data_IF_992009728061
#
_entry.id   IF_992009728061
#
_cell.length_a   1.000
_cell.length_b   1.000
_cell.length_c   1.000
_cell.angle_alpha   90.00
_cell.angle_beta   90.00
_cell.angle_gamma   90.00
#
_symmetry.space_group_name_H-M   'P 1'
#
loop_
_entity.id
_entity.type
_entity.pdbx_description
1 polymer ?
#
# COMPACT_ATOMS: atom_id res chain seq x y z
N UNK A 1 -1.17 -6.39 8.54
CA UNK A 1 -1.34 -7.11 7.56
C UNK A 1 -0.93 -5.23 6.92
N UNK A 2 -0.44 -4.90 5.66
CA UNK A 2 -0.30 -3.66 5.13
C UNK A 2 -0.77 -3.78 3.48
N UNK A 3 -0.14 -2.79 2.40
CA UNK A 3 -0.32 -2.86 1.57
C UNK A 3 -1.93 -2.66 0.87
N UNK A 4 -2.07 -2.70 -0.48
CA UNK A 4 -3.44 -2.91 -1.39
C UNK A 4 -4.87 -3.10 -0.66
N UNK A 5 -4.26 -4.69 0.06
CA UNK A 5 -5.49 -5.40 0.43
C UNK A 5 -5.82 -5.27 1.71
N UNK A 6 -4.49 -4.73 2.60
CA UNK A 6 -5.35 -3.68 3.61
C UNK A 6 -6.72 -2.12 3.58
N UNK A 7 -5.78 -1.64 2.09
CA UNK A 7 -6.37 -0.32 1.92
C UNK A 7 -7.82 -0.91 1.23
N UNK A 8 -8.12 -1.91 0.60
CA UNK A 8 -9.25 -2.60 0.12
C UNK A 8 -9.86 -2.98 0.82
N UNK A 9 -9.59 -3.79 2.01
CA UNK A 9 -10.92 -3.93 3.63
C UNK A 9 -10.81 -2.66 4.03
N UNK A 10 -10.58 -1.52 4.30
CA UNK A 10 -11.18 -0.39 4.60
C UNK A 10 -12.02 0.24 3.65
N UNK A 11 -11.91 0.57 2.36
CA UNK A 11 -12.50 0.79 1.33
C UNK A 11 -14.04 0.24 0.49
N UNK A 12 -13.35 -0.71 0.56
CA UNK A 12 -14.44 -1.76 -0.06
C UNK A 12 -14.18 -1.05 -1.51
N UNK A 13 -13.47 -0.71 -2.40
CA UNK A 13 -13.30 0.27 -3.57
C UNK A 13 -12.94 -0.72 -4.68
N UNK A 14 -12.12 -1.76 -4.53
CA UNK A 14 -11.50 -2.97 -5.77
C UNK A 14 -11.32 -4.16 -5.04
N UNK A 15 -11.07 -5.20 -5.62
CA UNK A 15 -10.46 -6.85 -5.02
C UNK A 15 -9.69 -6.09 -4.98
N UNK A 16 -8.67 -6.51 -3.99
CA UNK A 16 -7.30 -6.91 -3.55
C UNK A 16 -7.04 -8.43 -3.16
N UNK A 17 -6.07 -9.26 -3.61
CA UNK A 17 -5.90 -10.84 -3.00
C UNK A 17 -4.36 -10.94 -2.60
N UNK A 18 -3.49 -10.08 -3.01
CA UNK A 18 -2.10 -10.56 -1.99
C UNK A 18 -1.82 -10.07 -0.80
N UNK A 19 -1.05 -10.53 0.12
CA UNK A 19 -1.09 -10.31 1.27
C UNK A 19 0.51 -9.89 1.22
N UNK A 20 0.17 -8.67 2.40
CA UNK A 20 1.60 -8.27 1.98
C UNK A 20 1.39 -8.08 4.03
N UNK A 21 2.43 -8.59 4.65
CA UNK A 21 2.64 -8.87 6.22
C UNK A 21 4.29 -8.35 6.47
N UNK A 22 4.52 -7.58 7.75
CA UNK A 22 5.30 -6.80 8.12
C UNK A 22 5.93 -7.49 9.49
N UNK A 23 6.90 -7.38 10.15
CA UNK A 23 7.50 -7.38 11.32
C UNK A 23 8.39 -5.90 11.50
N UNK A 24 8.28 -5.65 12.14
CA UNK A 24 9.38 -4.71 13.18
C UNK A 24 10.91 -4.53 13.85
N UNK A 25 10.86 -6.05 13.41
CA UNK A 25 12.12 -7.03 13.87
C UNK A 25 12.90 -7.72 12.75
N UNK A 26 13.70 -8.25 12.80
CA UNK A 26 14.38 -9.02 11.22
C UNK A 26 13.83 -10.06 11.20
N UNK A 27 13.27 -10.08 10.06
CA UNK A 27 12.58 -11.26 9.37
C UNK A 27 13.35 -13.02 9.91
N UNK A 28 12.33 -13.69 10.76
CA UNK A 28 12.69 -15.00 10.28
C UNK A 28 12.35 -16.39 9.85
N UNK A 29 12.74 -16.22 8.68
CA UNK A 29 12.38 -17.05 7.53
C UNK A 29 12.09 -18.10 7.48
N UNK A 30 12.97 -19.02 8.06
CA UNK A 30 12.97 -20.16 8.76
C UNK A 30 11.71 -20.52 9.92
N UNK A 31 11.56 -20.11 10.37
CA UNK A 31 10.14 -19.96 11.40
C UNK A 31 9.21 -19.60 10.55
N UNK A 32 8.97 -18.82 9.72
CA UNK A 32 7.50 -19.16 8.78
C UNK A 32 7.71 -19.91 7.82
N UNK A 33 8.71 -20.22 7.32
CA UNK A 33 8.17 -21.55 6.48
C UNK A 33 8.03 -22.87 6.99
N UNK A 34 8.65 -22.66 7.89
CA UNK A 34 8.00 -23.84 9.20
C UNK A 34 6.61 -23.76 9.62
N UNK A 35 6.23 -22.62 9.77
CA UNK A 35 4.89 -22.57 10.04
C UNK A 35 3.96 -23.02 9.07
N UNK A 36 4.31 -22.78 7.67
CA UNK A 36 3.76 -23.07 6.31
C UNK A 36 3.08 -24.61 6.13
N UNK A 37 4.35 -25.32 6.72
CA UNK A 37 3.81 -26.47 6.58
C UNK A 37 3.17 -27.41 5.79
N UNK A 38 2.12 -26.78 7.58
CA UNK A 38 0.89 -27.64 7.54
C UNK A 38 0.20 -27.09 6.30
N UNK A 39 0.13 -26.18 5.90
CA UNK A 39 -0.88 -25.55 4.29
C UNK A 39 -1.25 -26.38 3.62
N UNK A 40 -2.38 -27.07 3.29
CA UNK A 40 -2.20 -28.17 2.32
C UNK A 40 -2.49 -27.31 0.73
N UNK A 41 -1.34 -26.50 0.55
CA UNK A 41 -1.16 -26.20 -0.97
C UNK A 41 0.12 -25.87 -0.89
N UNK A 42 0.57 -25.87 -2.25
CA UNK A 42 2.04 -25.89 -2.55
C UNK A 42 2.76 -24.33 -2.80
N UNK A 43 4.34 -24.09 -1.60
CA UNK A 43 4.42 -23.00 -1.43
C UNK A 43 5.75 -22.70 -2.48
N UNK A 44 5.64 -21.80 -3.34
CA UNK A 44 6.68 -21.57 -4.15
C UNK A 44 7.34 -20.23 -4.00
N UNK A 45 8.34 -20.20 -3.63
CA UNK A 45 9.51 -19.23 -3.17
C UNK A 45 9.85 -18.32 -4.36
N UNK A 46 8.70 -16.90 -4.91
CA UNK A 46 8.80 -15.79 -5.92
C UNK A 46 10.53 -15.28 -5.80
N UNK A 47 10.67 -14.86 -4.25
CA UNK A 47 11.59 -13.61 -3.76
C UNK A 47 12.12 -13.67 -2.75
N UNK A 48 13.31 -13.90 -2.58
CA UNK A 48 14.21 -14.24 -1.18
C UNK A 48 15.15 -13.52 -0.74
N UNK A 49 15.17 -12.19 0.19
CA UNK A 49 16.37 -11.54 0.18
C UNK A 49 16.16 -11.43 1.44
N UNK A 50 17.27 -10.83 2.36
CA UNK A 50 17.33 -10.75 4.00
C UNK A 50 16.28 -9.80 4.58
N UNK A 51 15.76 -9.06 4.12
CA UNK A 51 14.83 -7.92 4.48
C UNK A 51 13.65 -8.93 4.43
N UNK A 52 13.10 -9.77 2.91
CA UNK A 52 11.85 -9.63 2.29
C UNK A 52 11.65 -11.82 2.24
N UNK A 53 10.80 -12.12 2.37
CA UNK A 53 10.15 -13.11 1.74
C UNK A 53 8.70 -13.49 1.03
N UNK A 54 8.77 -13.76 -0.59
CA UNK A 54 7.63 -13.32 -1.27
C UNK A 54 7.66 -14.93 -1.84
N UNK A 55 6.11 -15.63 -1.24
CA UNK A 55 5.77 -16.80 -1.55
C UNK A 55 4.27 -16.81 -2.68
N UNK A 56 4.07 -17.67 -3.45
CA UNK A 56 3.31 -17.81 -4.41
C UNK A 56 2.22 -19.25 -3.70
N UNK A 57 1.27 -19.10 -3.04
CA UNK A 57 0.32 -19.74 -2.36
C UNK A 57 -0.82 -20.38 -2.83
N UNK A 58 -1.18 -21.01 -3.75
CA UNK A 58 -2.43 -21.24 -3.97
C UNK A 58 -2.71 -19.81 -5.34
N UNK A 59 -1.80 -19.32 -5.80
CA UNK A 59 -2.03 -18.75 -6.90
C UNK A 59 -2.13 -16.97 -6.12
N UNK A 60 -1.84 -16.75 -4.25
CA UNK A 60 -2.14 -16.42 -4.01
C UNK A 60 -0.80 -15.74 -3.41
N UNK A 61 0.00 -14.49 -3.85
CA UNK A 61 1.21 -14.21 -3.43
C UNK A 61 1.15 -13.34 -2.08
N UNK A 62 2.02 -13.88 -1.51
CA UNK A 62 2.23 -13.36 0.41
C UNK A 62 3.40 -13.18 -0.06
N UNK A 63 3.61 -11.75 1.01
CA UNK A 63 4.63 -10.91 1.25
C UNK A 63 5.03 -10.72 2.63
N UNK A 64 5.89 -11.47 3.10
CA UNK A 64 6.60 -11.18 4.68
C UNK A 64 7.96 -10.19 4.51
N UNK A 65 7.65 -9.00 5.13
CA UNK A 65 8.98 -8.30 4.92
C UNK A 65 9.48 -7.14 6.32
N UNK A 66 10.77 -7.16 7.00
CA UNK A 66 11.11 -6.43 7.81
C UNK A 66 10.93 -4.79 7.09
N UNK A 67 9.93 -4.17 8.37
CA UNK A 67 9.48 -3.16 7.88
C UNK A 67 10.06 -1.82 8.96
N UNK A 68 11.05 -1.33 9.17
CA UNK A 68 11.41 -0.98 10.88
C UNK A 68 11.42 0.48 11.41
N UNK A 69 9.64 1.06 10.40
CA UNK A 69 8.77 1.94 11.21
C UNK A 69 8.35 1.62 11.68
N UNK A 70 7.35 2.87 13.06
CA UNK A 70 6.35 2.32 14.40
C UNK A 70 5.29 2.96 13.28
N UNK A 71 4.57 2.14 12.41
CA UNK A 71 3.57 1.68 11.97
C UNK A 71 2.35 1.26 13.28
N UNK A 72 1.58 2.27 14.01
CA UNK A 72 0.37 1.19 14.68
C UNK A 72 -0.68 0.85 13.45
N UNK A 73 -1.43 -0.49 14.21
CA UNK A 73 -2.37 -1.36 13.69
C UNK A 73 -3.05 -1.80 14.10
N UNK A 74 -3.87 -0.67 14.95
CA UNK A 74 -4.78 -1.19 16.10
C UNK A 74 -6.06 -1.78 15.76
N UNK A 75 -6.49 -2.11 14.27
CA UNK A 75 -7.79 -2.49 13.54
C UNK A 75 -7.50 -3.65 13.42
N UNK A 76 -8.51 -4.60 14.03
CA UNK A 76 -8.51 -5.91 13.84
C UNK A 76 -9.23 -6.83 12.80
N UNK A 77 -8.48 -7.59 12.17
CA UNK A 77 -9.47 -8.11 10.90
C UNK A 77 -9.68 -9.66 11.45
N UNK A 78 -11.04 -9.99 11.91
CA UNK A 78 -10.94 -11.08 12.35
C UNK A 78 -10.30 -11.48 13.74
N UNK A 79 -10.01 -12.84 13.93
CA UNK A 79 -9.17 -12.90 15.26
C UNK A 79 -7.46 -12.81 14.94
N UNK A 80 -7.13 -12.79 13.67
CA UNK A 80 -5.77 -13.22 13.77
C UNK A 80 -4.97 -12.16 13.19
N UNK A 81 -5.76 -10.88 12.07
CA UNK A 81 -5.01 -9.99 11.88
C UNK A 81 -4.78 -8.60 12.24
N UNK A 82 -4.60 -7.86 12.22
CA UNK A 82 -4.26 -6.47 12.57
C UNK A 82 -3.60 -5.79 11.35
N UNK A 83 -4.30 -4.46 10.89
CA UNK A 83 -4.01 -3.63 10.19
C UNK A 83 -3.86 -2.21 10.43
N UNK A 84 -3.01 -1.37 9.84
CA UNK A 84 -3.04 0.34 10.44
C UNK A 84 -4.27 0.82 10.10
N UNK A 85 -4.30 1.88 10.75
CA UNK A 85 -5.31 3.34 10.19
C UNK A 85 -5.33 3.42 8.81
N UNK A 86 -6.26 4.03 8.69
CA UNK A 86 -6.41 4.38 6.65
C UNK A 86 -5.38 5.25 6.58
N UNK A 87 -5.12 6.21 6.94
CA UNK A 87 -4.05 7.56 7.22
C UNK A 87 -2.91 6.95 7.46
N UNK A 88 -2.55 5.72 8.25
CA UNK A 88 -1.19 5.33 7.96
C UNK A 88 -0.59 4.35 6.67
N UNK A 89 -2.08 3.85 6.15
CA UNK A 89 -1.73 3.19 4.81
C UNK A 89 -1.55 4.22 4.00
N UNK A 90 -2.50 5.09 4.00
CA UNK A 90 -2.52 6.30 2.94
C UNK A 90 -0.72 6.92 2.69
N UNK A 91 -0.25 7.63 4.19
CA UNK A 91 1.20 7.47 4.29
C UNK A 91 2.24 6.11 3.53
N UNK A 92 1.71 5.32 3.73
CA UNK A 92 3.15 4.31 3.52
C UNK A 92 2.83 4.56 1.94
N UNK A 93 1.40 4.36 1.36
CA UNK A 93 1.29 4.33 -0.43
C UNK A 93 2.42 5.86 -0.35
N UNK A 94 1.99 6.86 0.23
CA UNK A 94 2.50 8.09 -0.55
C UNK A 94 4.12 7.81 -0.67
N UNK A 95 4.88 7.30 0.70
CA UNK A 95 6.10 6.92 0.71
C UNK A 95 6.31 5.74 -0.37
N UNK A 96 5.60 4.95 -0.82
CA UNK A 96 5.63 3.93 -1.87
C UNK A 96 5.93 4.30 -3.25
N UNK A 97 4.82 5.43 -3.99
CA UNK A 97 4.79 6.08 -4.70
C UNK A 97 6.41 6.38 -5.09
N UNK A 98 7.30 7.38 -4.54
CA UNK A 98 8.29 7.48 -4.78
C UNK A 98 9.60 6.87 -4.89
N UNK A 99 9.16 5.57 -5.06
CA UNK A 99 9.92 4.69 -5.40
C UNK A 99 9.24 3.78 -6.40
N UNK A 100 8.27 3.41 -6.58
CA UNK A 100 7.63 2.80 -7.63
C UNK A 100 6.48 3.68 -8.62
N UNK A 101 6.13 3.30 -9.32
CA UNK A 101 4.81 4.30 -10.22
C UNK A 101 3.68 3.01 -10.50
N UNK A 102 3.38 2.13 -9.16
CA UNK A 102 1.84 1.39 -10.40
C UNK A 102 0.76 2.11 -9.85
N UNK A 103 -0.20 1.82 -11.32
CA UNK A 103 -1.87 1.75 -11.31
C UNK A 103 -2.55 2.13 -10.16
N UNK A 104 -2.67 0.78 -9.57
CA UNK A 104 -3.17 0.82 -8.48
C UNK A 104 -3.26 1.80 -7.36
N UNK A 105 -1.57 2.00 -6.77
CA UNK A 105 -1.39 2.56 -6.02
C UNK A 105 -2.22 4.46 -6.37
N UNK A 106 -2.25 4.76 -7.50
CA UNK A 106 -2.67 5.81 -7.71
C UNK A 106 -4.52 5.79 -7.66
N UNK A 107 -5.09 5.01 -7.83
CA UNK A 107 -6.27 4.72 -7.87
C UNK A 107 -6.72 4.77 -6.19
N UNK A 108 -6.05 3.65 -5.48
CA UNK A 108 -5.98 3.87 -4.30
C UNK A 108 -5.64 5.44 -3.35
N UNK A 109 -4.88 6.13 -3.99
CA UNK A 109 -4.77 7.49 -3.28
C UNK A 109 -6.04 8.15 -3.88
N UNK A 110 -6.03 8.18 -5.24
CA UNK A 110 -8.19 8.70 -5.48
C UNK A 110 -8.78 8.70 -4.56
N UNK A 111 -9.37 7.34 -4.16
CA UNK A 111 -10.40 7.37 -3.05
C UNK A 111 -10.08 7.91 -1.93
N UNK A 112 -9.04 7.65 -1.66
CA UNK A 112 -8.65 8.16 0.14
C UNK A 112 -8.44 9.92 -0.21
N UNK A 113 -8.01 10.27 -1.00
CA UNK A 113 -8.00 11.79 -0.58
C UNK A 113 -9.22 12.83 -1.68
N UNK A 114 -10.20 11.44 -2.50
CA UNK A 114 -11.01 12.18 -2.19
C UNK A 114 -12.33 12.61 -1.48
N UNK A 115 -12.64 11.11 -0.58
CA UNK A 115 -13.56 11.07 0.28
C UNK A 115 -12.99 10.70 1.73
N UNK A 116 -11.84 10.43 2.04
CA UNK A 116 -11.62 10.54 3.80
C UNK A 116 -10.11 11.41 4.23
N UNK A 117 -9.07 11.79 3.51
CA UNK A 117 -7.83 12.78 3.92
C UNK A 117 -7.59 13.71 2.76
N UNK A 118 -7.25 14.83 3.36
CA UNK A 118 -6.70 15.83 2.39
C UNK A 118 -4.70 15.35 2.18
N UNK A 119 -4.33 15.95 1.02
CA UNK A 119 -2.57 15.45 1.09
C UNK A 119 -1.85 16.04 1.90
N UNK A 120 -2.38 17.05 2.73
CA UNK A 120 -1.77 17.89 3.97
C UNK A 120 -1.62 16.77 4.87
N UNK A 121 -2.77 16.01 5.34
CA UNK A 121 -2.66 15.05 6.48
C UNK A 121 -2.05 13.81 6.34
N UNK A 122 -2.10 13.70 4.85
CA UNK A 122 -1.37 12.47 4.54
C UNK A 122 0.52 12.28 4.40
N UNK A 123 0.77 14.23 3.76
CA UNK A 123 1.84 14.10 4.04
C UNK A 123 2.64 14.57 5.27
N UNK A 124 1.91 14.79 6.84
CA UNK A 124 2.04 15.13 8.00
C UNK A 124 1.92 13.58 8.28
N UNK A 125 1.22 13.13 8.03
CA UNK A 125 1.33 11.73 8.77
C UNK A 125 2.35 10.69 8.06
N UNK A 126 2.73 10.74 6.76
CA UNK A 126 4.20 10.09 6.46
C UNK A 126 5.18 10.77 7.39
N UNK A 127 5.67 12.10 7.19
CA UNK A 127 6.58 12.86 7.73
C UNK A 127 6.49 12.01 9.11
N UNK A 128 5.61 12.16 9.61
CA UNK A 128 5.49 11.60 11.37
C UNK A 128 6.62 10.36 10.95
N UNK A 129 6.18 9.14 10.25
CA UNK A 129 6.31 8.34 10.49
C UNK A 129 7.90 7.68 9.92
N UNK A 130 8.37 8.03 8.43
CA UNK A 130 9.06 8.36 8.10
C UNK A 130 10.51 9.27 8.36
N UNK A 131 10.18 10.62 8.67
CA UNK A 131 10.60 11.44 8.72
C UNK A 131 11.70 11.95 7.60
N UNK A 132 12.58 12.06 7.92
CA UNK A 132 13.42 12.57 6.45
C UNK A 132 14.16 11.67 5.65
N UNK A 133 13.57 10.48 5.93
CA UNK A 133 13.36 9.65 4.44
C UNK A 133 11.88 9.82 3.44
N UNK A 134 11.03 10.90 4.08
CA UNK A 134 9.55 11.19 2.75
C UNK A 134 10.15 12.86 2.67
N UNK A 135 9.69 12.68 1.38
CA UNK A 135 9.45 14.76 1.02
C UNK A 135 7.86 14.43 0.36
N UNK A 136 7.13 15.05 0.95
CA UNK A 136 5.86 16.19 1.08
C UNK A 136 6.09 16.61 -1.20
N UNK A 137 6.73 17.10 -1.32
CA UNK A 137 7.26 18.25 -2.00
C UNK A 137 7.39 16.96 -3.74
N UNK A 138 8.19 15.96 -3.49
CA UNK A 138 8.31 14.98 -4.01
C UNK A 138 7.05 13.69 -4.44
N UNK A 139 6.26 13.88 -3.29
CA UNK A 139 5.13 13.17 -3.17
C UNK A 139 4.18 13.64 -4.13
N UNK A 140 4.02 15.13 -4.17
CA UNK A 140 3.37 16.07 -4.96
C UNK A 140 3.65 15.74 -6.18
N UNK A 141 5.02 15.72 -6.61
CA UNK A 141 5.63 15.39 -8.06
C UNK A 141 5.21 14.21 -8.78
N UNK A 142 5.08 13.35 -7.97
CA UNK A 142 4.89 11.89 -8.22
C UNK A 142 3.27 11.49 -8.38
N UNK A 143 2.42 12.22 -7.71
CA UNK A 143 1.20 12.16 -7.95
C UNK A 143 0.98 12.79 -9.03
N UNK A 144 1.12 13.89 -9.75
CA UNK A 144 1.09 15.01 -10.93
C UNK A 144 1.89 13.94 -12.21
N UNK A 145 2.99 12.91 -11.93
CA UNK A 145 3.39 12.63 -12.96
C UNK A 145 3.29 11.13 -13.21
N UNK A 146 2.80 11.09 -14.36
CA UNK A 146 1.70 10.07 -14.96
C UNK A 146 2.54 9.17 -16.43
N UNK A 147 3.72 9.70 -16.48
CA UNK A 147 4.41 8.92 -18.13
C UNK A 147 4.76 7.46 -17.51
N UNK A 148 5.43 7.35 -16.63
CA UNK A 148 6.27 5.74 -16.04
C UNK A 148 5.30 4.95 -15.31
N UNK A 149 4.35 5.24 -15.60
CA UNK A 149 2.83 4.43 -15.09
C UNK A 149 2.72 3.20 -15.32
N UNK A 150 3.39 2.03 -14.06
CA UNK A 150 3.15 0.41 -14.30
C UNK A 150 1.52 -0.11 -14.16
N UNK A 151 1.02 -0.57 -15.66
CA UNK A 151 -0.42 -0.89 -15.91
C UNK A 151 -0.22 -2.20 -15.79
N UNK A 152 0.50 -2.69 -15.00
CA UNK A 152 0.82 -4.69 -15.23
C UNK A 152 -0.24 -5.67 -14.77
N UNK A 153 -0.82 -4.53 -13.66
CA UNK A 153 -1.56 -5.20 -12.64
C UNK A 153 -3.16 -4.88 -13.02
N UNK A 154 -4.08 -5.30 -13.72
CA UNK A 154 -5.67 -4.82 -13.70
C UNK A 154 -6.32 -4.36 -12.43
N UNK A 155 -7.28 -3.67 -12.50
CA UNK A 155 -8.00 -3.07 -11.26
C UNK A 155 -9.31 -4.01 -11.48
N UNK A 156 -10.05 -4.75 -10.55
CA UNK A 156 -11.29 -5.21 -10.75
C UNK A 156 -11.58 -4.45 -9.66
N UNK A 157 -12.82 -3.20 -9.88
CA UNK A 157 -13.61 -2.41 -9.39
C UNK A 157 -14.45 -3.04 -8.32
N UNK A 158 -15.15 -2.47 -7.24
CA UNK A 158 -16.14 -3.45 -6.86
C UNK A 158 -16.96 -1.74 -6.60
N UNK A 159 -16.76 -0.93 -6.49
CA UNK A 159 -17.85 0.23 -6.80
C UNK A 159 -17.81 0.75 -8.63
N UNK A 160 -18.73 1.78 -8.64
CA UNK A 160 -18.46 1.98 -10.41
C UNK A 160 -17.10 2.62 -10.53
N UNK A 161 -16.48 1.83 -12.06
CA UNK A 161 -15.12 2.47 -12.18
C UNK A 161 -15.16 3.71 -12.32
N UNK A 162 -13.99 4.42 -11.84
CA UNK A 162 -13.65 5.42 -12.63
C UNK A 162 -12.65 5.73 -13.59
N UNK A 163 -13.03 6.81 -14.71
CA UNK A 163 -12.23 6.71 -15.40
C UNK A 163 -10.83 6.70 -15.22
N UNK A 164 -9.83 6.11 -16.15
CA UNK A 164 -8.73 6.89 -15.88
C UNK A 164 -8.26 8.34 -15.71
N UNK A 165 -8.32 8.73 -16.81
CA UNK A 165 -8.19 10.55 -17.09
C UNK A 165 -9.32 11.06 -15.86
N UNK A 166 -10.05 10.49 -15.55
CA UNK A 166 -10.64 11.90 -13.94
C UNK A 166 -9.90 11.44 -12.47
N UNK A 167 -9.08 10.42 -12.18
CA UNK A 167 -8.43 9.93 -11.25
C UNK A 167 -7.23 10.86 -11.68
N UNK A 168 -6.55 10.99 -13.03
CA UNK A 168 -5.06 11.44 -13.26
C UNK A 168 -5.43 12.63 -12.95
N UNK A 169 -6.54 13.49 -13.57
CA UNK A 169 -7.06 15.40 -12.90
C UNK A 169 -7.56 15.29 -12.20
N UNK A 170 -7.46 14.31 -11.35
CA UNK A 170 -8.35 14.76 -9.95
C UNK A 170 -6.62 14.56 -9.31
N UNK A 171 -5.60 13.80 -9.01
CA UNK A 171 -4.44 14.06 -8.57
C UNK A 171 -4.03 15.06 -9.05
N UNK A 172 -3.21 15.40 -10.48
CA UNK A 172 -3.03 16.84 -10.66
C UNK A 172 -3.50 18.21 -9.75
N UNK A 173 -4.66 17.81 -10.07
CA UNK A 173 -5.49 19.17 -9.45
C UNK A 173 -5.06 19.22 -7.96
N UNK A 174 -5.11 18.09 -7.32
CA UNK A 174 -4.64 17.90 -5.70
C UNK A 174 -3.05 18.18 -5.52
N UNK A 175 -2.30 17.79 -6.32
CA UNK A 175 -0.64 17.26 -6.14
C UNK A 175 -0.48 19.19 -6.14
N UNK A 176 -1.48 19.73 -7.32
CA UNK A 176 -0.74 21.60 -7.90
C UNK A 176 -1.05 22.26 -6.45
N UNK A 177 -2.57 22.25 -6.19
CA UNK A 177 -3.04 22.61 -4.89
C UNK A 177 -2.34 22.82 -3.76
N UNK A 178 -1.30 23.95 -3.95
CA UNK A 178 -0.35 24.28 -3.07
C UNK A 178 -0.92 25.07 -1.38
N UNK A 179 -2.00 25.82 -2.45
CA UNK A 179 -2.36 27.26 -1.16
C UNK A 179 -3.84 26.72 -0.97
N UNK A 180 -4.36 25.28 -0.94
CA UNK A 180 -5.66 25.05 -0.29
C UNK A 180 -6.13 25.75 0.79
N UNK A 181 -7.12 26.70 0.53
CA UNK A 181 -8.04 27.37 1.12
C UNK A 181 -8.37 26.82 2.08
#
# INVERSE_FOLDING_TARGET
MVGGTAIALHLGHRRSVDFDLFTFSQLNKSRIKGKLIPIPFKQVPIFEDIDQLHLLINNVKITFFSFPYPILHPIKVGSTITIPTLLSLAAMKAFALGRRAKWKDYVDLYFIIRDYYPIEDICKEAGKIFNQQFSGKLFRQQLAFHKDIDYSEAIEYLVDPVPEEEIKSFLIDKATDIFGE
#
